data_IF_128425757714
#
_entry.id   IF_128425757714
#
_cell.length_a   1.000
_cell.length_b   1.000
_cell.length_c   1.000
_cell.angle_alpha   90.00
_cell.angle_beta   90.00
_cell.angle_gamma   90.00
#
_symmetry.space_group_name_H-M   'P 1'
#
loop_
_entity.id
_entity.type
_entity.pdbx_description
1 polymer ?
#
# COMPACT_ATOMS: atom_id res chain seq x y z
N UNK A 1 -25.85 -17.38 46.73
CA UNK A 1 -24.49 -17.24 46.85
C UNK A 1 -23.94 -18.50 46.22
N UNK A 2 -23.65 -17.72 44.74
CA UNK A 2 -22.47 -18.20 44.06
C UNK A 2 -21.16 -17.66 43.06
N UNK A 3 -20.49 -18.24 44.16
CA UNK A 3 -18.43 -17.56 44.04
C UNK A 3 -18.28 -17.32 42.49
N UNK A 4 -17.60 -15.63 41.77
CA UNK A 4 -16.94 -15.77 40.79
C UNK A 4 -15.56 -16.29 40.96
N UNK A 5 -15.72 -17.27 39.90
CA UNK A 5 -13.97 -17.52 39.38
C UNK A 5 -13.58 -16.84 38.98
N UNK A 6 -12.43 -15.95 39.68
CA UNK A 6 -11.00 -15.59 39.15
C UNK A 6 -10.27 -16.57 37.99
N UNK A 7 -10.19 -16.08 36.89
CA UNK A 7 -9.27 -16.45 35.31
C UNK A 7 -8.26 -15.54 35.48
N UNK A 8 -6.81 -16.02 36.33
CA UNK A 8 -5.80 -15.14 35.72
C UNK A 8 -5.33 -16.06 34.48
N UNK A 9 -5.26 -15.36 33.17
CA UNK A 9 -4.72 -15.65 32.03
C UNK A 9 -3.58 -15.03 31.41
N UNK A 10 -1.98 -14.82 32.15
CA UNK A 10 -0.89 -15.55 31.68
C UNK A 10 -0.99 -15.91 30.26
N UNK A 11 -0.78 -15.75 29.33
CA UNK A 11 -0.60 -16.41 28.14
C UNK A 11 -1.75 -16.63 27.22
N UNK A 12 -2.73 -15.71 26.01
CA UNK A 12 -3.10 -16.49 25.34
C UNK A 12 -3.22 -14.72 24.15
N UNK A 13 -1.71 -15.11 23.56
CA UNK A 13 -1.89 -13.69 22.19
C UNK A 13 -1.33 -14.88 21.37
N UNK A 14 -2.33 -15.54 20.54
CA UNK A 14 -2.67 -16.40 19.48
C UNK A 14 -4.47 -16.54 19.11
N UNK A 15 -4.98 -16.37 18.02
CA UNK A 15 -5.80 -16.63 17.89
C UNK A 15 -7.17 -15.00 18.25
N UNK A 16 -6.41 -13.90 16.89
CA UNK A 16 -7.64 -13.39 16.14
C UNK A 16 -7.65 -13.51 14.95
N UNK A 17 -8.18 -14.56 14.34
CA UNK A 17 -8.85 -15.04 13.31
C UNK A 17 -9.99 -14.88 12.90
N UNK A 18 -10.15 -13.62 11.96
CA UNK A 18 -11.19 -13.57 10.83
C UNK A 18 -12.56 -12.85 11.33
N UNK A 19 -12.35 -11.56 11.19
CA UNK A 19 -13.30 -10.55 10.21
C UNK A 19 -13.25 -9.26 10.53
N UNK A 20 -12.36 -8.60 9.73
CA UNK A 20 -12.51 -7.27 10.29
C UNK A 20 -11.59 -6.55 8.66
N UNK A 21 -11.76 -7.01 7.61
CA UNK A 21 -10.68 -6.61 6.51
C UNK A 21 -10.71 -5.15 6.12
N UNK A 22 -10.12 -4.32 6.98
CA UNK A 22 -10.06 -2.95 6.41
C UNK A 22 -8.35 -3.30 6.27
N UNK A 23 -8.53 -3.29 4.67
CA UNK A 23 -6.54 -3.45 4.19
C UNK A 23 -5.66 -2.19 4.32
N UNK A 24 -5.63 -1.83 5.26
CA UNK A 24 -4.80 -0.55 5.51
C UNK A 24 -3.42 -1.00 4.79
N UNK A 25 -2.69 -0.58 3.63
CA UNK A 25 -1.96 -0.63 3.02
C UNK A 25 -0.29 -0.13 4.06
N UNK A 26 -0.12 -1.07 4.13
CA UNK A 26 1.32 -0.93 4.38
C UNK A 26 2.29 -1.46 4.06
N UNK A 27 2.98 -0.57 4.22
CA UNK A 27 5.05 -0.92 2.85
C UNK A 27 5.73 -1.95 3.98
N UNK A 28 6.38 -2.57 3.48
CA UNK A 28 7.46 -3.50 4.06
C UNK A 28 8.65 -3.06 3.42
N UNK A 29 9.56 -3.83 3.42
CA UNK A 29 10.84 -4.11 2.45
C UNK A 29 11.45 -5.37 2.29
N UNK A 30 11.56 -5.99 1.52
CA UNK A 30 12.21 -7.03 0.59
C UNK A 30 13.46 -6.81 0.17
N UNK A 31 14.82 -7.71 -0.16
CA UNK A 31 16.40 -7.59 -0.30
C UNK A 31 16.33 -8.80 -1.03
N UNK A 32 16.64 -8.22 -2.69
CA UNK A 32 17.27 -9.25 -3.63
C UNK A 32 18.49 -8.57 -3.89
N UNK A 33 19.31 -9.69 -4.60
CA UNK A 33 20.25 -9.22 -5.68
C UNK A 33 20.11 -9.24 -6.82
N UNK A 34 20.27 -8.14 -8.02
CA UNK A 34 21.52 -7.28 -7.61
C UNK A 34 20.82 -5.75 -6.98
N UNK A 35 19.69 -5.90 -6.82
CA UNK A 35 18.81 -4.61 -6.11
C UNK A 35 19.38 -3.83 -4.77
N UNK A 36 19.26 -4.55 -3.92
CA UNK A 36 19.78 -4.77 -2.62
C UNK A 36 17.81 -4.47 -1.88
N UNK A 37 17.94 -3.94 -0.88
CA UNK A 37 16.69 -3.27 -0.06
C UNK A 37 15.52 -2.45 -1.06
N UNK A 38 14.47 -3.05 -1.18
CA UNK A 38 13.20 -2.27 -1.95
C UNK A 38 11.84 -2.77 -1.44
N UNK A 39 11.12 -1.01 -1.47
CA UNK A 39 9.86 -1.51 -0.72
C UNK A 39 9.08 -2.18 -1.67
N UNK A 40 7.88 -3.01 -0.82
CA UNK A 40 6.97 -4.09 -1.10
C UNK A 40 5.90 -3.82 -0.20
N UNK A 41 4.76 -4.26 -0.72
CA UNK A 41 3.51 -4.35 0.08
C UNK A 41 3.57 -5.26 1.38
N UNK A 42 3.27 -4.81 2.71
CA UNK A 42 2.79 -5.49 3.70
C UNK A 42 2.05 -7.19 3.50
N UNK A 43 0.95 -7.44 2.47
CA UNK A 43 -0.07 -8.29 2.61
C UNK A 43 0.63 -9.23 1.54
N UNK A 44 1.02 -9.01 0.66
CA UNK A 44 1.95 -10.16 -0.20
C UNK A 44 3.04 -9.60 -0.59
N UNK A 45 3.76 -9.01 -0.20
CA UNK A 45 5.32 -9.06 -0.68
C UNK A 45 5.18 -8.22 -1.89
N UNK A 46 4.16 -7.60 -2.65
CA UNK A 46 4.31 -7.15 -3.87
C UNK A 46 5.63 -6.06 -3.80
N UNK A 47 6.07 -6.13 -5.18
CA UNK A 47 7.58 -4.94 -5.23
C UNK A 47 6.38 -3.43 -5.33
N UNK A 48 7.32 -2.35 -4.89
CA UNK A 48 6.61 -1.67 -5.41
C UNK A 48 7.71 -0.12 -6.28
N UNK A 49 7.18 0.34 -7.37
CA UNK A 49 7.88 0.94 -8.37
C UNK A 49 7.53 2.63 -8.01
N UNK A 50 8.27 3.36 -9.00
CA UNK A 50 8.19 4.95 -9.32
C UNK A 50 8.67 4.70 -10.76
N UNK A 51 7.05 6.05 -11.46
CA UNK A 51 7.59 6.39 -12.44
C UNK A 51 8.89 7.50 -12.47
N UNK A 52 9.88 7.55 -13.40
CA UNK A 52 11.08 8.50 -13.27
C UNK A 52 9.91 9.66 -14.22
N UNK A 53 9.17 9.21 -14.85
CA UNK A 53 8.72 10.75 -15.70
C UNK A 53 7.51 11.39 -14.48
N UNK A 54 7.43 10.79 -13.12
CA UNK A 54 6.77 11.97 -11.77
C UNK A 54 7.39 12.72 -11.64
N UNK A 55 6.96 13.45 -10.95
CA UNK A 55 7.57 14.67 -10.05
C UNK A 55 7.09 14.07 -8.29
N UNK A 56 8.02 14.59 -7.71
CA UNK A 56 8.28 14.54 -6.28
C UNK A 56 6.54 15.76 -5.24
N UNK A 57 5.56 14.86 -4.97
CA UNK A 57 4.85 15.27 -4.31
C UNK A 57 3.30 16.38 -5.25
N UNK A 58 3.88 15.92 -6.67
CA UNK A 58 3.07 16.14 -7.82
C UNK A 58 1.92 15.07 -7.90
N UNK A 59 0.84 15.49 -8.88
CA UNK A 59 -0.20 14.45 -9.29
C UNK A 59 0.88 13.26 -10.16
N UNK A 60 0.52 11.95 -10.10
CA UNK A 60 1.22 11.34 -11.04
C UNK A 60 1.03 12.05 -12.72
N UNK A 61 1.52 11.16 -13.80
CA UNK A 61 1.24 11.32 -14.64
C UNK A 61 0.51 9.95 -15.33
N UNK A 62 1.06 8.83 -14.74
CA UNK A 62 0.29 7.71 -14.99
C UNK A 62 -1.06 7.98 -15.22
N UNK A 63 -1.81 7.97 -16.65
CA UNK A 63 -3.21 7.30 -16.31
C UNK A 63 -3.69 6.77 -17.87
N UNK A 64 -5.32 6.57 -17.92
CA UNK A 64 -5.16 5.72 -19.25
C UNK A 64 -4.99 4.24 -19.36
N UNK A 65 -3.71 4.20 -19.91
CA UNK A 65 -2.63 3.04 -20.53
C UNK A 65 -2.02 2.63 -19.41
N UNK A 66 -1.32 3.61 -19.16
CA UNK A 66 -0.14 3.63 -17.90
C UNK A 66 -0.96 2.77 -16.27
N UNK A 67 -1.90 3.11 -16.06
CA UNK A 67 -2.48 2.94 -15.00
C UNK A 67 -3.63 1.69 -14.74
N UNK A 68 -3.08 0.65 -16.05
CA UNK A 68 -3.77 -0.48 -16.38
C UNK A 68 -2.78 -1.59 -16.41
N UNK A 69 -0.96 -0.94 -16.58
CA UNK A 69 -0.20 -1.92 -16.72
C UNK A 69 1.27 -1.38 -15.08
N UNK A 70 0.52 -0.18 -15.08
CA UNK A 70 1.42 -0.01 -13.60
C UNK A 70 0.33 0.54 -12.94
N UNK A 71 0.00 0.16 -12.25
CA UNK A 71 -1.29 0.21 -11.18
C UNK A 71 -1.16 0.65 -10.20
N UNK A 72 -1.68 2.47 -9.64
CA UNK A 72 -1.42 3.28 -8.52
C UNK A 72 -1.69 2.13 -7.27
N UNK A 73 -0.94 2.67 -6.22
CA UNK A 73 -1.18 2.25 -4.99
C UNK A 73 -2.27 3.27 -4.18
N UNK A 74 -3.63 2.82 -4.21
CA UNK A 74 -4.43 3.38 -3.74
C UNK A 74 -4.95 3.55 -2.18
N UNK A 75 -4.73 4.71 -0.93
CA UNK A 75 -4.96 4.26 -0.03
C UNK A 75 -6.91 3.97 0.14
N UNK A 76 -7.10 3.05 0.93
CA UNK A 76 -8.32 2.95 1.51
C UNK A 76 -8.92 4.17 2.68
N UNK A 77 -9.94 4.97 2.38
CA UNK A 77 -10.02 6.24 2.78
C UNK A 77 -10.74 7.22 1.41
N UNK A 78 -10.57 6.78 0.07
CA UNK A 78 -11.15 7.87 -0.92
C UNK A 78 -12.21 7.87 -1.04
N UNK A 79 -13.55 8.78 -0.51
CA UNK A 79 -14.56 8.96 -0.62
C UNK A 79 -14.56 9.27 -1.94
N UNK A 80 -15.31 8.66 -2.77
CA UNK A 80 -16.56 8.87 -3.41
C UNK A 80 -16.76 7.75 -3.82
N UNK A 81 -16.40 6.58 -4.17
CA UNK A 81 -16.89 5.36 -4.26
C UNK A 81 -16.81 4.17 -3.78
N UNK A 82 -16.88 4.13 -2.57
CA UNK A 82 -16.87 2.83 -1.84
C UNK A 82 -18.37 2.79 -2.11
N UNK A 83 -18.92 1.95 -3.27
CA UNK A 83 -20.08 1.23 -3.73
C UNK A 83 -20.13 -0.24 -2.88
N UNK A 84 -21.12 -0.59 -2.53
CA UNK A 84 -20.96 -1.42 -1.43
C UNK A 84 -20.88 -3.01 -2.08
N UNK A 85 -21.13 -2.49 -3.21
CA UNK A 85 -20.41 -3.90 -4.50
C UNK A 85 -18.86 -4.25 -4.29
N UNK A 86 -17.82 -3.87 -3.63
CA UNK A 86 -16.61 -4.04 -3.39
C UNK A 86 -16.15 -5.14 -1.89
N UNK A 87 -17.54 -4.52 -0.98
CA UNK A 87 -17.23 -5.39 0.27
C UNK A 87 -18.12 -6.51 0.07
N UNK A 88 -19.19 -7.04 -0.64
CA UNK A 88 -20.08 -7.73 -0.42
C UNK A 88 -20.96 -7.96 0.80
N UNK A 89 -21.14 -6.63 1.33
CA UNK A 89 -21.89 -5.61 2.36
C UNK A 89 -23.17 -5.41 1.49
N UNK A 90 -24.29 -6.06 2.15
CA UNK A 90 -25.65 -5.30 1.61
C UNK A 90 -25.96 -4.31 2.46
N UNK A 91 -26.40 -2.98 2.15
CA UNK A 91 -27.08 -2.01 2.58
C UNK A 91 -28.37 -2.18 3.98
N UNK A 92 -28.48 -3.14 3.98
CA UNK A 92 -29.31 -3.44 5.06
C UNK A 92 -28.81 -4.13 6.05
N UNK A 93 -27.02 -4.40 6.02
CA UNK A 93 -26.23 -4.75 7.20
C UNK A 93 -25.56 -3.57 7.62
N UNK A 94 -25.62 -2.33 7.51
CA UNK A 94 -25.15 -0.97 7.97
C UNK A 94 -26.49 -0.53 9.03
N UNK A 95 -28.43 -0.87 8.88
CA UNK A 95 -28.92 0.10 8.91
C UNK A 95 -29.48 -0.73 10.84
N UNK A 96 -28.36 -1.68 10.65
CA UNK A 96 -28.97 -2.71 12.32
C UNK A 96 -27.90 -2.33 13.50
N UNK A 97 -27.02 -1.65 12.68
CA UNK A 97 -25.67 -1.68 13.99
C UNK A 97 -26.20 -0.45 15.12
N UNK A 98 -26.98 -1.13 15.86
CA UNK A 98 -27.74 -0.18 17.38
C UNK A 98 -26.44 -0.45 17.89
N UNK A 99 -25.19 0.63 18.30
CA UNK A 99 -24.20 0.46 18.72
C UNK A 99 -24.23 1.98 20.16
N UNK A 100 -24.59 1.63 21.29
CA UNK A 100 -24.97 2.24 22.54
C UNK A 100 -23.59 3.26 22.74
N UNK A 101 -24.38 4.87 23.03
CA UNK A 101 -24.15 6.27 23.06
C UNK A 101 -22.48 6.11 24.06
N UNK A 102 -21.66 5.47 24.59
CA UNK A 102 -21.06 5.45 25.58
C UNK A 102 -19.58 4.59 25.07
N UNK A 103 -19.85 3.84 24.46
CA UNK A 103 -18.14 2.70 23.77
C UNK A 103 -18.14 3.05 22.55
N UNK A 104 -18.24 4.52 21.90
CA UNK A 104 -17.97 4.47 20.51
C UNK A 104 -16.29 4.14 20.32
N UNK A 105 -15.75 3.16 20.02
CA UNK A 105 -14.22 2.49 19.27
C UNK A 105 -14.64 3.64 18.21
N UNK A 106 -13.46 4.69 18.74
CA UNK A 106 -12.71 5.80 17.27
C UNK A 106 -12.60 4.85 16.53
N UNK A 107 -12.27 3.89 15.95
CA UNK A 107 -12.34 3.75 14.40
C UNK A 107 -12.48 5.14 13.15
N UNK A 108 -11.33 6.58 13.49
CA UNK A 108 -11.67 7.50 13.07
C UNK A 108 -10.61 7.10 12.20
N UNK A 109 -11.82 6.77 11.04
CA UNK A 109 -11.12 7.02 9.55
C UNK A 109 -10.93 8.04 9.09
N UNK A 110 -9.59 8.31 9.90
CA UNK A 110 -8.91 9.95 10.04
C UNK A 110 -8.35 9.73 8.30
N UNK A 111 -8.85 10.66 7.05
CA UNK A 111 -8.80 11.19 6.02
C UNK A 111 -7.29 11.33 5.91
N UNK A 112 -6.25 11.39 7.14
CA UNK A 112 -4.75 11.62 7.38
C UNK A 112 -4.06 10.60 8.03
N UNK A 113 -5.01 9.93 8.04
CA UNK A 113 -4.41 8.54 8.79
C UNK A 113 -3.24 8.18 7.63
N UNK A 114 -1.65 8.08 7.85
CA UNK A 114 -0.98 7.81 6.86
C UNK A 114 -1.00 5.88 7.04
N UNK A 115 -0.61 5.83 5.73
CA UNK A 115 -0.04 4.17 5.83
C UNK A 115 0.51 4.03 6.72
N UNK A 116 0.27 2.53 7.21
CA UNK A 116 1.13 1.83 8.27
C UNK A 116 2.52 1.55 7.68
N UNK A 117 3.03 1.49 8.28
CA UNK A 117 5.17 1.06 7.96
C UNK A 117 5.17 0.04 8.73
N UNK A 118 6.22 -0.74 8.12
CA UNK A 118 7.18 -2.15 9.07
C UNK A 118 8.23 -1.30 9.45
N UNK A 119 9.13 -1.30 10.88
CA UNK A 119 10.04 -0.74 11.49
C UNK A 119 10.90 -0.17 10.29
N UNK A 120 11.38 -1.19 9.39
CA UNK A 120 12.10 -0.96 8.05
C UNK A 120 11.75 0.40 7.44
N UNK A 121 10.47 1.00 7.34
CA UNK A 121 10.44 1.62 6.19
C UNK A 121 10.11 3.06 7.08
N UNK A 122 10.78 4.03 6.53
CA UNK A 122 10.11 5.66 7.22
C UNK A 122 9.61 6.31 7.11
N UNK A 123 8.57 6.32 8.39
CA UNK A 123 7.21 6.34 8.00
C UNK A 123 7.15 8.29 7.52
N UNK A 124 7.90 8.76 7.78
CA UNK A 124 8.51 10.13 7.37
C UNK A 124 7.90 10.76 5.78
N UNK A 125 8.97 9.36 5.25
CA UNK A 125 8.95 9.27 3.35
C UNK A 125 7.23 8.73 3.62
N UNK A 126 6.46 8.69 4.06
CA UNK A 126 4.56 8.07 3.63
C UNK A 126 4.12 9.56 3.72
N UNK A 127 3.06 9.53 2.41
CA UNK A 127 2.64 10.49 2.12
C UNK A 127 1.23 9.81 1.25
N UNK A 128 0.64 11.14 0.65
CA UNK A 128 -0.52 10.71 -0.24
C UNK A 128 -0.49 11.93 -1.48
N UNK A 129 -1.05 11.80 -2.53
CA UNK A 129 -1.63 12.46 -3.26
C UNK A 129 -2.92 12.44 -3.93
N UNK A 130 -3.45 13.51 -4.23
CA UNK A 130 -5.11 12.83 -5.58
C UNK A 130 -4.59 13.24 -6.44
N UNK A 131 -5.18 12.13 -7.29
CA UNK A 131 -5.04 11.90 -8.41
C UNK A 131 -5.95 12.94 -9.09
N UNK A 132 -5.98 13.16 -10.51
CA UNK A 132 -7.15 13.93 -11.38
C UNK A 132 -8.26 12.82 -11.68
N UNK A 133 -8.05 11.58 -11.26
CA UNK A 133 -9.14 10.23 -10.94
C UNK A 133 -10.11 10.45 -10.01
N UNK A 134 -9.70 11.33 -8.79
CA UNK A 134 -10.41 11.58 -7.80
C UNK A 134 -9.86 10.85 -6.96
N UNK A 135 -8.98 9.48 -7.13
CA UNK A 135 -8.65 8.62 -6.47
C UNK A 135 -7.45 9.12 -5.39
N UNK A 136 -7.22 8.92 -4.31
CA UNK A 136 -5.71 8.72 -3.06
C UNK A 136 -4.89 8.31 -3.56
N UNK A 137 -3.93 8.49 -4.25
CA UNK A 137 -2.53 7.64 -3.77
C UNK A 137 -1.45 7.85 -2.85
N UNK A 138 -1.21 6.35 -2.60
CA UNK A 138 -0.01 6.67 -1.70
C UNK A 138 1.49 6.88 -2.85
N UNK A 139 2.40 7.82 -1.55
CA UNK A 139 3.65 8.16 -2.10
C UNK A 139 4.25 7.72 -1.04
N UNK A 140 5.68 7.81 -1.68
CA UNK A 140 7.01 7.77 -0.86
C UNK A 140 8.29 8.20 -1.27
N UNK A 141 8.75 9.44 -0.04
CA UNK A 141 9.17 10.52 -0.29
C UNK A 141 8.35 11.18 -1.35
N UNK A 142 7.46 11.29 -1.48
CA UNK A 142 6.94 12.33 -2.32
C UNK A 142 6.55 12.00 -3.81
N UNK A 143 7.50 10.12 -3.94
CA UNK A 143 6.70 9.63 -5.69
C UNK A 143 5.22 8.94 -5.25
N UNK A 144 4.63 8.86 -6.41
CA UNK A 144 3.53 8.44 -6.13
C UNK A 144 4.05 6.56 -7.06
N UNK A 145 3.54 5.91 -5.40
CA UNK A 145 3.79 4.01 -6.16
C UNK A 145 2.78 3.56 -6.67
N UNK A 146 3.61 2.52 -7.48
CA UNK A 146 2.73 1.19 -8.10
C UNK A 146 3.45 0.48 -7.99
N UNK A 147 2.24 -0.98 -8.63
CA UNK A 147 2.35 -1.98 -9.23
C UNK A 147 2.42 -2.57 -10.29
N UNK A 148 3.59 -3.29 -10.50
CA UNK A 148 3.44 -4.01 -11.42
C UNK A 148 2.36 -5.19 -12.33
N UNK A 149 1.68 -4.92 -13.93
CA UNK A 149 0.49 -5.87 -14.06
C UNK A 149 1.83 -7.65 -14.23
N UNK A 150 2.54 -7.56 -14.52
CA UNK A 150 3.42 -8.81 -14.98
C UNK A 150 4.32 -9.18 -13.31
N UNK A 151 4.24 -8.74 -12.10
CA UNK A 151 4.74 -9.33 -10.70
C UNK A 151 3.25 -10.18 -10.34
N UNK A 152 3.66 -11.52 -10.28
CA UNK A 152 2.81 -12.85 -10.34
C UNK A 152 2.85 -12.85 -8.31
N UNK A 153 4.16 -13.01 -8.29
CA UNK A 153 4.49 -13.35 -6.91
C UNK A 153 5.22 -12.41 -5.88
N UNK A 154 4.97 -12.58 -4.76
CA UNK A 154 6.09 -12.06 -4.30
C UNK A 154 6.88 -11.72 -4.02
N UNK A 155 7.94 -10.17 -4.17
CA UNK A 155 9.49 -10.21 -4.56
C UNK A 155 9.50 -10.21 -5.99
N UNK A 156 8.37 -10.56 -7.19
CA UNK A 156 8.66 -10.55 -8.46
C UNK A 156 9.34 -9.13 -8.51
N UNK A 157 10.11 -9.01 -9.46
CA UNK A 157 10.81 -7.76 -10.16
C UNK A 157 11.10 -6.92 -11.65
N UNK A 158 10.05 -7.80 -11.91
CA UNK A 158 10.07 -7.55 -13.63
C UNK A 158 9.76 -6.44 -14.06
N UNK A 159 9.50 -5.62 -13.45
CA UNK A 159 9.14 -4.24 -13.43
C UNK A 159 10.65 -3.26 -13.81
N UNK A 160 11.40 -3.69 -12.80
CA UNK A 160 12.51 -2.99 -12.62
C UNK A 160 13.28 -2.53 -14.50
N UNK A 161 14.06 -1.53 -13.96
CA UNK A 161 14.39 -0.81 -15.36
C UNK A 161 13.51 -0.87 -16.25
N UNK A 162 12.59 -1.14 -16.67
CA UNK A 162 11.62 -1.29 -17.97
C UNK A 162 11.40 0.54 -18.43
N UNK A 163 11.76 0.20 -20.05
CA UNK A 163 11.28 1.87 -19.91
C UNK A 163 9.66 1.33 -21.30
N UNK A 164 8.40 2.14 -20.87
CA UNK A 164 7.31 1.35 -20.94
C UNK A 164 5.95 3.11 -21.11
N UNK A 165 5.44 3.18 -21.65
CA UNK A 165 4.01 4.29 -21.57
C UNK A 165 4.98 5.19 -20.96
N UNK A 166 6.30 5.93 -21.51
CA UNK A 166 6.39 7.14 -21.57
C UNK A 166 7.39 7.14 -20.16
N UNK A 167 7.97 6.15 -19.78
CA UNK A 167 8.72 6.78 -18.38
C UNK A 167 9.61 5.54 -18.31
N UNK A 168 10.69 5.52 -17.47
CA UNK A 168 11.36 4.65 -16.77
C UNK A 168 11.05 4.47 -15.43
N UNK A 169 10.81 2.81 -15.26
CA UNK A 169 10.30 2.51 -14.05
C UNK A 169 11.17 1.67 -13.15
N UNK A 170 11.18 2.16 -11.87
CA UNK A 170 12.23 1.46 -10.92
C UNK A 170 11.69 1.72 -9.33
N UNK A 171 12.45 0.39 -8.92
CA UNK A 171 12.25 -0.16 -7.74
C UNK A 171 12.75 0.78 -6.40
N UNK A 172 12.15 1.10 -5.43
CA UNK A 172 12.32 2.01 -4.48
C UNK A 172 12.57 1.72 -3.23
N UNK A 173 13.49 2.21 -2.64
CA UNK A 173 14.59 2.14 -1.49
C UNK A 173 13.55 2.35 -0.27
N UNK A 174 13.37 2.23 0.78
CA UNK A 174 13.78 2.61 2.08
C UNK A 174 13.96 3.81 1.94
N UNK A 175 15.15 4.45 1.82
CA UNK A 175 15.37 5.71 1.45
C UNK A 175 14.62 6.46 0.92
N UNK A 176 13.58 6.22 0.36
CA UNK A 176 12.79 6.95 -1.23
C UNK A 176 13.79 7.20 -2.20
N UNK A 177 14.95 6.46 -2.81
CA UNK A 177 15.22 6.75 -4.08
C UNK A 177 14.73 5.90 -5.02
N UNK A 178 15.34 5.87 -6.20
CA UNK A 178 14.92 5.10 -7.35
C UNK A 178 16.28 4.02 -6.90
N UNK A 179 16.54 2.63 -7.35
CA UNK A 179 17.48 1.54 -7.51
C UNK A 179 17.23 2.12 -9.40
N UNK A 180 18.64 2.53 -9.40
CA UNK A 180 19.57 2.75 -11.04
C UNK A 180 19.73 1.39 -10.85
N UNK A 181 19.17 0.76 -11.49
CA UNK A 181 20.75 -0.56 -12.35
C UNK A 181 21.75 0.30 -12.91
N UNK A 182 22.61 -0.08 -13.26
CA UNK A 182 23.95 0.31 -14.44
C UNK A 182 23.43 -0.50 -15.19
N UNK A 183 22.58 0.70 -16.50
CA UNK A 183 23.09 -0.21 -17.90
C UNK A 183 24.37 -1.26 -18.36
N UNK A 184 24.19 -2.45 -18.38
CA UNK A 184 25.11 -3.34 -18.32
C UNK A 184 25.27 -2.82 -20.14
N UNK A 185 26.17 -1.67 -20.40
CA UNK A 185 26.55 -1.59 -21.78
C UNK A 185 27.05 -2.68 -22.24
N UNK A 186 26.72 -3.54 -22.99
CA UNK A 186 27.61 -4.66 -23.73
C UNK A 186 28.96 -3.49 -24.12
N UNK A 187 30.05 -3.67 -23.96
CA UNK A 187 31.45 -2.80 -24.27
C UNK A 187 31.19 -4.22 -25.35
N UNK A 188 31.03 -3.84 -26.67
CA UNK A 188 31.20 -4.52 -27.97
C UNK A 188 32.82 -4.64 -28.06
N UNK A 189 33.34 -5.55 -27.96
CA UNK A 189 34.51 -6.08 -28.03
C UNK A 189 34.48 -6.81 -29.77
#
# INVERSE_FOLDING_TARGET
MKNPVTYSVQGAIAFILFFGWGSVQALSTAEKSPYGTYLTDINGGNSLYISQADEQGKASHCYRRCNKVWRPVISIGSNDQINSSFLGLNSYFLSNIQYGKDEVMHIAYDHNALPIADKKVNKFLLGTIIREDGLVQITYNGWPLYYYLNDFGPNDTHGQGRISLGSKWALITPEGKAINTPTTTFARY
#
